data_IF_501681083884
#
_entry.id   IF_501681083884
#
_cell.length_a   1.000
_cell.length_b   1.000
_cell.length_c   1.000
_cell.angle_alpha   90.00
_cell.angle_beta   90.00
_cell.angle_gamma   90.00
#
_symmetry.space_group_name_H-M   'P 1'
#
loop_
_entity.id
_entity.type
_entity.pdbx_description
1 polymer ?
#
# COMPACT_ATOMS: atom_id res chain seq x y z
N UNK A 1 -47.65 18.52 9.78
CA UNK A 1 -46.49 18.75 9.75
C UNK A 1 -45.77 17.77 9.29
N UNK A 2 -45.50 17.54 7.82
CA UNK A 2 -44.51 16.55 7.61
C UNK A 2 -43.03 17.09 6.95
N UNK A 3 -42.07 16.13 7.16
CA UNK A 3 -41.09 17.09 7.36
C UNK A 3 -40.34 15.87 5.84
N UNK A 4 -39.92 16.95 4.87
CA UNK A 4 -39.40 17.39 3.96
C UNK A 4 -38.74 15.54 2.91
N UNK A 5 -39.25 15.24 2.02
CA UNK A 5 -38.77 14.03 0.73
C UNK A 5 -37.46 14.83 0.77
N UNK A 6 -36.42 14.62 0.60
CA UNK A 6 -35.33 14.33 -0.71
C UNK A 6 -35.15 13.98 -1.23
N UNK A 7 -35.68 14.08 -3.18
CA UNK A 7 -35.65 13.68 -4.10
C UNK A 7 -34.21 14.46 -4.90
N UNK A 8 -33.45 13.41 -5.50
CA UNK A 8 -32.51 13.69 -6.85
C UNK A 8 -31.09 13.81 -5.52
N UNK A 9 -30.26 13.15 -6.15
CA UNK A 9 -29.71 13.24 -7.93
C UNK A 9 -29.22 12.00 -8.63
N UNK A 10 -29.67 11.29 -9.24
CA UNK A 10 -29.44 10.27 -9.96
C UNK A 10 -27.42 10.92 -11.04
N UNK A 11 -26.93 11.06 -10.95
CA UNK A 11 -25.66 10.94 -11.26
C UNK A 11 -25.33 10.05 -12.10
N UNK A 12 -25.63 10.07 -13.82
CA UNK A 12 -24.97 9.18 -14.87
C UNK A 12 -24.09 9.97 -15.48
N UNK A 13 -22.87 9.31 -15.15
CA UNK A 13 -21.86 9.66 -15.94
C UNK A 13 -21.69 8.28 -17.26
N UNK A 14 -22.14 8.93 -18.28
CA UNK A 14 -21.37 7.94 -19.52
C UNK A 14 -20.57 8.86 -19.69
N UNK A 15 -19.40 8.11 -19.83
CA UNK A 15 -18.14 8.71 -21.02
C UNK A 15 -17.70 7.61 -21.79
N UNK A 16 -18.42 7.80 -22.96
CA UNK A 16 -17.62 6.62 -24.14
C UNK A 16 -16.38 6.35 -24.82
N UNK A 17 -15.68 5.48 -24.61
CA UNK A 17 -14.73 5.00 -25.79
C UNK A 17 -13.15 5.73 -25.77
N UNK A 18 -12.24 5.19 -25.40
CA UNK A 18 -10.70 5.02 -26.61
C UNK A 18 -10.35 3.69 -26.37
N UNK A 19 -10.35 3.07 -27.63
CA UNK A 19 -9.69 1.78 -27.82
C UNK A 19 -8.08 1.93 -27.58
N UNK A 20 -7.58 0.94 -26.79
CA UNK A 20 -6.11 0.32 -27.09
C UNK A 20 -6.25 -1.21 -26.86
N UNK A 21 -6.58 -2.09 -28.27
CA UNK A 21 -6.29 -2.78 -28.32
C UNK A 21 -4.74 -3.00 -28.17
N UNK A 22 -4.06 -4.17 -27.34
CA UNK A 22 -2.86 -4.31 -27.05
C UNK A 22 -3.14 -6.15 -27.03
N UNK A 23 -3.36 -6.51 -28.05
CA UNK A 23 -2.75 -7.99 -28.14
C UNK A 23 -1.19 -8.16 -28.17
N UNK A 24 -1.04 -9.08 -27.32
CA UNK A 24 0.54 -8.99 -27.23
C UNK A 24 0.10 -10.38 -26.49
N UNK A 25 0.13 -11.57 -27.36
CA UNK A 25 0.62 -13.07 -27.17
C UNK A 25 1.99 -13.39 -26.91
N UNK A 26 2.56 -13.34 -25.53
CA UNK A 26 3.26 -14.07 -25.62
C UNK A 26 3.94 -15.06 -24.26
N UNK A 27 3.38 -16.07 -24.74
CA UNK A 27 3.70 -17.50 -23.66
C UNK A 27 5.60 -17.37 -23.40
N UNK A 28 5.67 -17.73 -22.53
CA UNK A 28 6.87 -18.16 -21.88
C UNK A 28 7.98 -16.94 -21.51
N UNK A 29 8.34 -16.91 -20.16
CA UNK A 29 9.34 -16.79 -19.87
C UNK A 29 9.25 -16.81 -18.15
N UNK A 30 10.01 -17.21 -17.32
CA UNK A 30 9.83 -17.51 -16.22
C UNK A 30 9.99 -16.33 -14.90
N UNK A 31 8.87 -16.82 -14.11
CA UNK A 31 8.28 -16.10 -12.76
C UNK A 31 9.49 -14.36 -12.30
N UNK A 32 8.90 -13.66 -13.00
CA UNK A 32 9.88 -12.37 -12.95
C UNK A 32 8.75 -11.47 -12.74
N UNK A 33 8.30 -10.96 -11.80
CA UNK A 33 7.22 -9.64 -11.73
C UNK A 33 7.64 -8.65 -12.39
N UNK A 34 6.69 -8.52 -13.67
CA UNK A 34 6.98 -7.30 -14.51
C UNK A 34 7.37 -6.31 -13.63
N UNK A 35 7.97 -5.09 -14.05
CA UNK A 35 8.43 -3.63 -13.38
C UNK A 35 7.28 -2.78 -13.20
N UNK A 36 6.23 -3.12 -14.02
CA UNK A 36 5.33 -2.59 -14.34
C UNK A 36 4.04 -3.15 -12.98
N UNK A 37 3.98 -4.40 -12.82
CA UNK A 37 3.60 -5.38 -11.61
C UNK A 37 3.85 -5.47 -10.58
N UNK A 38 5.48 -5.22 -10.54
CA UNK A 38 5.82 -4.08 -9.40
C UNK A 38 5.25 -3.65 -8.47
N UNK A 39 5.36 -2.34 -9.65
CA UNK A 39 4.94 -0.93 -9.40
C UNK A 39 3.56 -0.88 -8.64
N UNK A 40 2.98 -1.58 -9.25
CA UNK A 40 1.11 -1.51 -8.71
C UNK A 40 1.12 -2.20 -8.12
N UNK A 41 1.75 -3.51 -7.44
CA UNK A 41 1.78 -3.66 -6.27
C UNK A 41 1.93 -3.05 -4.84
N UNK A 42 2.94 -2.49 -4.90
CA UNK A 42 3.54 -1.73 -4.18
C UNK A 42 3.39 -0.61 -3.37
N UNK A 43 3.11 0.28 -4.91
CA UNK A 43 1.86 1.65 -4.64
C UNK A 43 0.24 1.16 -4.37
N UNK A 44 -0.14 0.62 -4.14
CA UNK A 44 -1.56 -0.28 -3.94
C UNK A 44 -0.82 -0.41 -2.18
N UNK A 45 0.20 -1.24 -1.69
CA UNK A 45 0.76 -1.52 -0.34
C UNK A 45 0.74 -0.37 0.52
N UNK A 46 1.51 0.94 -0.40
CA UNK A 46 1.71 1.74 0.60
C UNK A 46 0.75 2.44 0.44
N UNK A 47 -0.58 2.81 -0.30
CA UNK A 47 -1.81 3.41 -0.04
C UNK A 47 -2.44 3.16 0.74
N UNK A 48 -2.36 1.43 1.11
CA UNK A 48 -3.31 0.65 2.17
C UNK A 48 -2.71 1.38 2.98
N UNK A 49 -1.34 1.07 3.68
CA UNK A 49 -0.92 1.53 5.11
C UNK A 49 -0.81 2.69 5.74
N UNK A 50 -0.67 4.13 4.46
CA UNK A 50 -1.62 5.19 4.40
C UNK A 50 -2.82 5.83 5.12
N UNK A 51 -3.90 4.32 5.07
CA UNK A 51 -5.28 4.48 5.33
C UNK A 51 -5.20 4.08 6.57
N UNK A 52 -4.13 3.04 6.62
CA UNK A 52 -4.34 1.90 8.03
C UNK A 52 -3.57 2.72 9.08
N UNK A 53 -2.61 4.27 8.63
CA UNK A 53 -2.00 4.75 9.84
C UNK A 53 -2.55 6.07 9.70
N UNK A 54 -3.44 6.27 9.12
CA UNK A 54 -4.01 7.77 9.32
C UNK A 54 -4.82 7.66 10.67
N UNK A 55 -4.43 8.72 11.28
CA UNK A 55 -4.66 9.32 13.02
C UNK A 55 -3.99 8.27 14.04
N UNK A 56 -2.95 7.62 13.48
CA UNK A 56 -2.56 6.69 14.34
C UNK A 56 -1.05 7.27 14.87
N UNK A 57 -0.46 7.25 16.14
CA UNK A 57 0.84 7.47 16.40
C UNK A 57 1.70 6.49 16.05
N UNK A 58 2.54 6.35 15.67
CA UNK A 58 3.77 5.37 15.38
C UNK A 58 5.40 5.62 16.32
N UNK A 59 5.75 4.43 16.56
CA UNK A 59 7.09 4.38 17.33
C UNK A 59 8.43 5.46 16.32
N UNK A 60 9.24 5.69 16.66
CA UNK A 60 10.37 6.65 15.84
C UNK A 60 10.79 5.47 14.77
N UNK A 61 10.93 3.83 15.68
CA UNK A 61 11.64 2.93 15.01
C UNK A 61 10.69 2.51 13.48
N UNK A 62 9.31 2.61 13.72
CA UNK A 62 8.39 2.53 12.64
C UNK A 62 8.34 3.72 11.65
N UNK A 63 8.53 4.66 12.08
CA UNK A 63 8.55 5.98 11.47
C UNK A 63 9.70 6.22 10.36
N UNK A 64 10.66 5.73 11.28
CA UNK A 64 12.16 5.95 10.55
C UNK A 64 12.07 4.51 9.10
N UNK A 65 11.89 3.60 9.38
CA UNK A 65 11.14 2.26 8.25
C UNK A 65 10.22 2.70 7.30
N UNK A 66 9.54 3.21 7.23
CA UNK A 66 8.50 4.19 6.97
C UNK A 66 9.33 5.26 6.20
N UNK A 67 10.31 6.09 6.39
CA UNK A 67 11.02 6.81 5.86
C UNK A 67 11.89 6.12 4.86
N UNK A 68 12.37 4.95 5.35
CA UNK A 68 13.10 4.14 4.42
C UNK A 68 12.66 3.77 3.07
N UNK A 69 11.30 3.48 3.67
CA UNK A 69 10.07 2.45 2.42
C UNK A 69 10.26 4.12 1.16
N UNK A 70 9.65 4.79 2.10
CA UNK A 70 9.75 6.32 1.21
C UNK A 70 10.65 6.76 0.24
N UNK A 71 11.70 6.76 0.71
CA UNK A 71 13.27 7.13 -0.03
C UNK A 71 13.54 5.80 -1.42
N UNK A 72 12.91 4.45 -0.89
CA UNK A 72 13.90 3.55 -2.01
C UNK A 72 12.50 3.21 -2.91
N UNK A 73 11.33 3.65 -2.47
CA UNK A 73 10.48 3.86 -3.79
C UNK A 73 10.62 5.01 -4.41
N UNK A 74 10.87 6.43 -4.10
CA UNK A 74 11.09 7.02 -5.11
C UNK A 74 12.77 6.41 -5.78
N UNK A 75 13.59 6.44 -5.01
CA UNK A 75 14.61 5.73 -6.09
C UNK A 75 14.58 4.52 -6.70
N UNK A 76 13.17 3.92 -6.63
CA UNK A 76 12.98 2.80 -7.76
C UNK A 76 12.14 3.02 -9.12
N UNK A 77 11.02 4.08 -8.75
CA UNK A 77 10.39 4.85 -9.60
C UNK A 77 11.79 5.84 -10.67
N UNK A 78 12.44 6.21 -10.06
CA UNK A 78 13.27 6.87 -10.63
C UNK A 78 14.51 5.84 -11.68
N UNK A 79 14.31 4.63 -11.04
CA UNK A 79 15.48 3.71 -11.73
C UNK A 79 15.51 3.79 -12.89
N UNK A 80 16.53 3.29 -14.03
CA UNK A 80 16.01 3.20 -15.49
C UNK A 80 16.79 1.20 -15.19
N UNK A 81 16.19 1.13 -16.56
CA UNK A 81 16.24 -1.06 -16.63
C UNK A 81 17.74 -1.43 -16.14
N UNK A 82 19.06 -0.67 -16.39
CA UNK A 82 19.64 -1.09 -15.68
C UNK A 82 20.32 -1.26 -13.89
N UNK A 83 19.48 -0.18 -13.90
CA UNK A 83 19.75 -0.84 -12.03
C UNK A 83 18.44 -0.67 -11.50
N UNK A 84 17.16 -1.36 -12.07
CA UNK A 84 16.11 -1.52 -11.00
C UNK A 84 16.18 -2.70 -10.40
N UNK A 85 16.63 -3.58 -10.68
CA UNK A 85 16.83 -4.92 -10.03
C UNK A 85 17.13 -4.35 -8.75
N UNK A 86 18.32 -3.83 -8.91
CA UNK A 86 19.24 -3.49 -7.41
C UNK A 86 18.27 -2.20 -6.52
N UNK A 87 17.84 -1.51 -7.08
CA UNK A 87 16.60 -0.41 -6.21
C UNK A 87 15.51 -1.65 -6.02
N UNK A 88 15.00 -2.38 -7.06
CA UNK A 88 13.91 -3.40 -6.55
C UNK A 88 14.38 -4.24 -5.01
N UNK A 89 15.15 -4.63 -4.84
CA UNK A 89 15.50 -5.42 -4.13
C UNK A 89 15.88 -4.29 -2.83
N UNK A 90 16.46 -3.41 -2.84
CA UNK A 90 16.82 -2.12 -1.49
C UNK A 90 15.27 -2.05 -1.27
N UNK A 91 14.35 -1.87 -2.57
CA UNK A 91 12.67 -1.34 -1.83
C UNK A 91 12.27 -2.73 -1.11
N UNK A 92 12.02 -3.92 -1.65
CA UNK A 92 12.05 -5.25 -0.51
C UNK A 92 12.60 -5.49 0.74
N UNK A 93 14.21 -5.09 0.69
CA UNK A 93 14.54 -4.75 1.94
C UNK A 93 13.93 -4.03 2.85
N UNK A 94 13.55 -2.51 2.07
CA UNK A 94 12.77 -1.60 3.33
C UNK A 94 11.91 -2.03 3.53
N UNK A 95 10.67 -2.49 2.90
CA UNK A 95 9.43 -2.94 3.20
C UNK A 95 9.05 -4.41 4.03
N UNK A 96 10.31 -4.96 3.39
CA UNK A 96 10.25 -6.03 4.85
C UNK A 96 10.64 -5.76 6.11
N UNK A 97 11.54 -4.73 6.36
CA UNK A 97 12.01 -4.34 7.95
C UNK A 97 10.80 -3.47 8.45
N UNK A 98 10.19 -2.47 7.48
CA UNK A 98 8.77 -2.04 7.35
C UNK A 98 7.66 -2.66 7.90
N UNK A 99 7.28 -3.96 7.36
CA UNK A 99 6.43 -5.02 7.60
C UNK A 99 6.77 -5.73 9.46
N UNK A 100 7.97 -6.22 9.35
CA UNK A 100 8.22 -6.11 10.61
C UNK A 100 7.82 -5.49 12.27
N UNK A 101 8.21 -3.61 11.96
CA UNK A 101 8.18 -2.98 12.91
C UNK A 101 6.49 -3.30 13.12
N UNK A 102 5.64 -2.48 11.70
CA UNK A 102 4.04 -2.81 11.92
C UNK A 102 3.94 -3.51 12.67
N UNK A 103 4.50 -5.29 12.45
CA UNK A 103 3.73 -6.06 13.50
C UNK A 103 4.36 -6.33 14.40
N UNK A 104 5.13 -5.80 14.39
CA UNK A 104 5.89 -5.70 16.55
C UNK A 104 4.84 -5.34 17.21
N UNK A 105 4.76 -3.67 16.29
CA UNK A 105 3.63 -2.38 17.22
C UNK A 105 2.42 -3.03 17.10
N UNK A 106 1.64 -3.69 16.24
CA UNK A 106 0.06 -3.99 16.00
C UNK A 106 -0.04 -5.39 16.48
N UNK A 107 0.80 -6.01 17.14
CA UNK A 107 0.64 -7.05 17.78
C UNK A 107 0.78 -6.61 19.15
N UNK A 108 1.60 -5.91 19.63
CA UNK A 108 1.63 -5.91 21.09
C UNK A 108 0.53 -4.72 21.30
N UNK A 109 -0.12 -4.04 20.68
CA UNK A 109 -1.38 -3.14 20.77
C UNK A 109 -2.92 -4.64 21.21
N UNK A 110 -2.73 -5.71 20.81
CA UNK A 110 -3.49 -6.62 20.83
C UNK A 110 -3.15 -7.30 21.79
N UNK A 111 -1.92 -7.65 22.51
CA UNK A 111 -2.08 -8.03 23.93
C UNK A 111 -2.42 -7.21 24.90
N UNK A 112 -2.25 -6.21 24.51
CA UNK A 112 -2.33 -5.24 26.30
C UNK A 112 -4.01 -4.99 26.09
N UNK A 113 -4.69 -4.98 25.04
CA UNK A 113 -6.23 -5.19 24.97
C UNK A 113 -6.94 -6.21 25.84
N UNK A 114 -5.84 -7.22 25.80
CA UNK A 114 -6.76 -8.59 26.68
C UNK A 114 -6.37 -8.51 27.90
N UNK A 115 -5.30 -7.92 28.23
CA UNK A 115 -4.96 -8.07 29.93
C UNK A 115 -5.83 -7.00 30.40
N UNK A 116 -5.99 -5.61 29.51
CA UNK A 116 -7.25 -4.52 30.56
C UNK A 116 -8.72 -5.32 30.43
N UNK A 117 -9.05 -5.49 29.61
CA UNK A 117 -10.52 -6.41 30.42
C UNK A 117 -10.11 -7.42 31.82
N UNK A 118 -9.12 -8.16 31.61
CA UNK A 118 -8.84 -9.02 32.77
C UNK A 118 -8.45 -8.74 33.80
N UNK A 119 -7.87 -7.41 34.44
CA UNK A 119 -7.96 -6.62 35.88
C UNK A 119 -8.61 -5.75 35.93
N UNK A 120 -10.20 -5.51 35.94
CA UNK A 120 -11.27 -4.77 36.20
C UNK A 120 -12.75 -6.17 36.46
N UNK A 121 -12.32 -7.21 36.39
CA UNK A 121 -13.05 -8.71 37.41
C UNK A 121 -12.31 -8.79 38.82
#
# INVERSE_FOLDING_TARGET
MYRRHLKALALSVMLTALTSQSASASDHEADKVSRDAYEQRMSRQLEQYRAASSGRSFSSDLANAWGAVQRDWGNLVEATEENWQEAQKKMDDAWSSFEKNWDAETSATSETAKTSKAVEQ
#
